data_IF_174878967996
#
_entry.id   IF_174878967996
#
_cell.length_a   1.000
_cell.length_b   1.000
_cell.length_c   1.000
_cell.angle_alpha   90.00
_cell.angle_beta   90.00
_cell.angle_gamma   90.00
#
_symmetry.space_group_name_H-M   'P 1'
#
loop_
_entity.id
_entity.type
_entity.pdbx_description
1 polymer ?
#
# COMPACT_ATOMS: atom_id res chain seq x y z
N UNK A 1 -4.47 -18.10 15.22
CA UNK A 1 -4.14 -17.80 14.11
C UNK A 1 -5.30 -16.66 13.07
N UNK A 2 -4.65 -15.96 12.49
CA UNK A 2 -4.49 -15.10 11.21
C UNK A 2 -5.35 -15.42 10.22
N UNK A 3 -6.71 -15.95 10.27
CA UNK A 3 -7.57 -16.44 9.06
C UNK A 3 -7.29 -16.35 7.42
N UNK A 4 -6.40 -14.93 7.13
CA UNK A 4 -6.43 -14.42 6.26
C UNK A 4 -4.94 -14.75 5.85
N UNK A 5 -4.13 -14.99 6.80
CA UNK A 5 -2.54 -14.80 6.89
C UNK A 5 -2.81 -16.71 6.17
N UNK A 6 -3.58 -17.60 6.87
CA UNK A 6 -3.59 -18.91 5.97
C UNK A 6 -4.06 -18.95 5.08
N UNK A 7 -4.80 -18.38 4.47
CA UNK A 7 -5.44 -18.14 3.13
C UNK A 7 -4.51 -17.76 1.62
N UNK A 8 -3.76 -17.01 2.52
CA UNK A 8 -2.54 -16.39 1.54
C UNK A 8 -1.60 -17.79 1.55
N UNK A 9 -0.92 -18.18 2.30
CA UNK A 9 -0.21 -19.45 2.22
C UNK A 9 -0.80 -20.56 1.44
N UNK A 10 -1.80 -21.04 1.69
CA UNK A 10 -2.81 -21.56 1.10
C UNK A 10 -3.07 -21.12 -0.85
N UNK A 11 -3.29 -20.05 -1.03
CA UNK A 11 -3.13 -19.79 -2.56
C UNK A 11 -1.36 -19.66 -2.94
N UNK A 12 -0.74 -19.44 -2.21
CA UNK A 12 0.69 -19.41 -2.69
C UNK A 12 1.06 -21.06 -2.77
N UNK A 13 0.42 -21.85 -1.93
CA UNK A 13 0.65 -23.24 -2.54
C UNK A 13 0.20 -23.77 -3.68
N UNK A 14 -1.29 -23.19 -4.09
CA UNK A 14 -1.41 -23.60 -4.67
C UNK A 14 -1.11 -23.24 -6.45
N UNK A 15 -0.80 -21.83 -6.09
CA UNK A 15 0.31 -21.36 -7.47
C UNK A 15 1.75 -22.05 -7.53
N UNK A 16 2.21 -22.46 -6.39
CA UNK A 16 3.41 -22.94 -6.70
C UNK A 16 3.39 -24.09 -7.08
N UNK A 17 2.55 -25.01 -6.70
CA UNK A 17 2.41 -26.63 -7.13
C UNK A 17 1.86 -26.62 -9.22
N UNK A 18 0.89 -25.37 -9.47
CA UNK A 18 0.67 -24.85 -10.53
C UNK A 18 1.97 -24.78 -11.43
N UNK A 19 2.98 -23.67 -10.92
CA UNK A 19 3.97 -23.32 -11.87
C UNK A 19 4.52 -24.15 -11.71
N UNK A 20 5.40 -24.86 -10.69
CA UNK A 20 6.12 -25.86 -10.91
C UNK A 20 6.03 -27.25 -11.34
N UNK A 21 4.55 -27.82 -11.49
CA UNK A 21 4.16 -28.55 -12.43
C UNK A 21 4.50 -28.80 -13.55
N UNK A 22 5.30 -29.58 -13.77
CA UNK A 22 5.74 -30.11 -15.41
C UNK A 22 6.50 -28.96 -16.69
N UNK A 23 7.97 -28.96 -16.55
CA UNK A 23 8.22 -27.71 -16.81
C UNK A 23 7.64 -27.46 -18.78
N UNK A 24 6.93 -26.32 -18.95
CA UNK A 24 5.92 -26.19 -20.25
C UNK A 24 7.11 -26.12 -21.58
N UNK A 25 6.41 -26.71 -22.55
CA UNK A 25 6.95 -26.83 -23.86
C UNK A 25 7.41 -25.57 -24.77
N UNK A 26 7.01 -24.30 -24.31
CA UNK A 26 7.57 -23.15 -24.11
C UNK A 26 7.49 -22.21 -23.24
N UNK A 27 8.23 -21.48 -22.61
CA UNK A 27 8.46 -20.05 -21.69
C UNK A 27 7.11 -19.53 -21.60
N UNK A 28 6.04 -19.46 -22.54
CA UNK A 28 4.60 -19.13 -22.32
C UNK A 28 3.39 -19.83 -21.79
N UNK A 29 4.17 -21.18 -22.17
CA UNK A 29 2.46 -22.17 -21.86
C UNK A 29 2.64 -22.61 -20.20
N UNK A 30 2.00 -21.36 -20.06
CA UNK A 30 2.17 -21.62 -18.28
C UNK A 30 0.40 -22.81 -18.23
N UNK A 31 0.41 -23.22 -17.09
CA UNK A 31 -1.15 -23.99 -16.87
C UNK A 31 -2.17 -22.99 -15.79
N UNK A 32 -2.95 -22.54 -16.77
CA UNK A 32 -4.31 -22.23 -15.97
C UNK A 32 -4.54 -22.51 -14.60
N UNK A 33 -4.97 -21.49 -13.68
CA UNK A 33 -6.13 -21.03 -12.32
C UNK A 33 -6.56 -22.12 -12.22
N UNK A 34 -6.58 -23.31 -11.30
CA UNK A 34 -7.53 -23.93 -11.15
C UNK A 34 -8.97 -22.63 -10.48
N UNK A 35 -10.52 -23.08 -10.80
CA UNK A 35 -11.25 -22.70 -9.89
C UNK A 35 -11.36 -22.73 -8.34
N UNK A 36 -10.47 -23.44 -7.45
CA UNK A 36 -10.04 -23.39 -5.86
C UNK A 36 -9.07 -22.72 -6.19
N UNK A 37 -7.92 -22.12 -6.96
CA UNK A 37 -7.44 -20.92 -6.47
C UNK A 37 -7.54 -19.79 -6.87
N UNK A 38 -8.68 -19.29 -8.01
CA UNK A 38 -9.74 -18.51 -8.25
C UNK A 38 -10.69 -17.80 -6.94
N UNK A 39 -10.98 -19.15 -6.46
CA UNK A 39 -12.10 -18.44 -5.31
C UNK A 39 -11.23 -18.16 -4.60
N UNK A 40 -10.53 -18.94 -4.08
CA UNK A 40 -9.56 -18.27 -2.76
C UNK A 40 -8.76 -17.30 -2.87
N UNK A 41 -8.28 -16.59 -4.22
CA UNK A 41 -7.99 -15.37 -4.40
C UNK A 41 -8.70 -14.30 -4.42
N UNK A 42 -9.88 -14.67 -4.76
CA UNK A 42 -11.21 -13.29 -4.45
C UNK A 42 -11.75 -13.24 -3.38
N UNK A 43 -11.53 -14.53 -2.46
CA UNK A 43 -11.54 -14.74 -0.75
C UNK A 43 -10.89 -13.73 -0.54
N UNK A 44 -9.58 -13.75 -0.76
CA UNK A 44 -7.88 -13.06 0.10
C UNK A 44 -8.09 -11.59 -0.54
N UNK A 45 -8.29 -11.52 -1.57
CA UNK A 45 -8.48 -9.52 -1.79
C UNK A 45 -10.14 -9.21 -1.29
N UNK A 46 -10.86 -9.84 -0.89
CA UNK A 46 -12.16 -9.01 -0.26
C UNK A 46 -11.77 -8.99 1.01
N UNK A 47 -11.05 -10.12 1.97
CA UNK A 47 -10.45 -10.17 2.91
C UNK A 47 -9.64 -8.91 3.39
N UNK A 48 -8.98 -8.76 2.53
CA UNK A 48 -7.47 -7.62 2.50
C UNK A 48 -7.80 -6.21 2.06
N UNK A 49 -8.70 -5.80 1.38
CA UNK A 49 -9.94 -4.91 0.92
C UNK A 49 -10.49 -4.49 2.06
N UNK A 50 -11.30 -5.45 3.43
CA UNK A 50 -12.12 -4.86 4.35
C UNK A 50 -11.13 -4.46 5.02
N UNK A 51 -10.36 -5.21 5.73
CA UNK A 51 -9.02 -4.71 6.43
C UNK A 51 -8.16 -3.62 6.62
N UNK A 52 -8.18 -3.24 4.95
CA UNK A 52 -7.18 -1.74 4.73
C UNK A 52 -8.33 -0.80 4.95
N UNK A 53 -9.90 -1.33 4.46
CA UNK A 53 -10.76 -0.45 4.61
C UNK A 53 -11.56 0.20 5.94
N UNK A 54 -10.72 -0.94 7.10
CA UNK A 54 -11.65 -0.73 8.16
C UNK A 54 -10.37 -0.26 9.10
N UNK A 55 -8.85 -0.74 8.82
CA UNK A 55 -8.15 -0.43 9.70
C UNK A 55 -6.92 0.76 9.11
N UNK A 56 -6.55 0.64 7.98
CA UNK A 56 -5.91 1.59 7.25
C UNK A 56 -6.12 2.17 5.73
N UNK A 57 -7.06 2.94 6.02
CA UNK A 57 -7.49 3.27 5.25
C UNK A 57 -6.48 4.79 4.86
N UNK A 58 -6.10 4.53 3.36
CA UNK A 58 -4.77 4.96 2.96
C UNK A 58 -4.83 6.91 3.47
N UNK A 59 -5.73 7.54 3.52
CA UNK A 59 -5.73 8.99 3.97
C UNK A 59 -5.99 9.14 5.28
N UNK A 60 -5.84 7.80 5.99
CA UNK A 60 -6.12 8.26 7.45
C UNK A 60 -4.72 7.69 8.45
N UNK A 61 -3.82 6.56 7.09
CA UNK A 61 -2.80 6.21 7.61
C UNK A 61 -1.58 7.52 7.42
N UNK A 62 -1.98 8.14 6.20
CA UNK A 62 -1.02 9.49 5.89
C UNK A 62 -2.10 10.87 6.23
N UNK A 63 -1.15 11.37 7.63
CA UNK A 63 -1.43 12.36 7.92
C UNK A 63 -0.33 13.40 7.83
N UNK A 64 -0.34 15.05 7.78
CA UNK A 64 0.87 15.52 7.85
C UNK A 64 2.08 15.95 8.92
N UNK A 65 1.22 15.05 10.03
CA UNK A 65 2.57 14.57 11.34
C UNK A 65 2.81 13.81 10.75
N UNK A 66 2.31 12.04 10.49
CA UNK A 66 3.04 11.53 10.23
C UNK A 66 4.34 11.26 8.81
N UNK A 67 3.90 12.38 7.85
CA UNK A 67 4.64 12.75 6.65
C UNK A 67 5.97 13.34 7.43
N UNK A 68 5.82 14.33 8.26
CA UNK A 68 6.78 15.23 8.53
C UNK A 68 7.48 14.72 9.24
N UNK A 69 7.39 13.53 10.54
CA UNK A 69 7.82 12.62 10.97
C UNK A 69 9.06 11.55 9.88
N UNK A 70 8.33 11.15 9.11
CA UNK A 70 8.86 10.52 7.94
C UNK A 70 10.06 11.04 7.32
N UNK A 71 9.87 12.61 6.99
CA UNK A 71 10.77 13.73 6.40
C UNK A 71 12.00 13.79 7.55
N UNK A 72 11.46 13.70 8.61
CA UNK A 72 12.91 14.35 10.08
C UNK A 72 12.63 15.81 10.28
N UNK A 73 11.23 16.03 9.62
CA UNK A 73 10.97 17.59 9.85
C UNK A 73 10.53 17.92 11.04
N UNK A 74 11.11 18.06 12.68
CA UNK A 74 10.15 18.23 13.96
C UNK A 74 9.49 19.24 13.36
N UNK A 75 8.33 19.66 14.63
CA UNK A 75 7.87 20.70 14.75
C UNK A 75 8.20 22.49 14.54
N UNK A 76 9.23 22.25 15.13
CA UNK A 76 10.44 23.53 15.11
C UNK A 76 10.69 23.81 14.03
N UNK A 77 11.27 23.09 13.05
CA UNK A 77 11.14 22.99 11.75
C UNK A 77 10.35 23.39 10.95
N UNK A 78 9.21 23.33 11.53
CA UNK A 78 7.91 23.80 10.24
C UNK A 78 7.80 25.19 10.46
N UNK A 79 7.79 25.54 11.62
CA UNK A 79 7.56 27.30 11.84
C UNK A 79 8.45 28.13 11.36
N UNK A 80 9.97 27.67 11.23
CA UNK A 80 11.22 27.89 10.32
C UNK A 80 11.14 28.03 8.91
N UNK A 81 10.63 27.06 8.51
CA UNK A 81 9.96 27.12 6.98
C UNK A 81 9.16 28.30 6.62
N UNK A 82 7.65 27.84 7.31
CA UNK A 82 7.07 29.13 7.39
C UNK A 82 7.75 30.96 7.05
N UNK A 83 8.06 31.26 7.83
CA UNK A 83 9.38 32.17 7.36
C UNK A 83 9.60 32.21 6.22
N UNK A 84 10.22 31.46 5.27
CA UNK A 84 10.64 31.12 4.09
C UNK A 84 9.65 31.43 2.79
N UNK A 85 8.79 31.02 3.23
CA UNK A 85 7.87 31.05 2.24
C UNK A 85 6.33 32.36 2.54
N UNK A 86 6.71 32.80 3.21
CA UNK A 86 6.09 33.96 3.39
C UNK A 86 6.83 35.50 2.29
N UNK A 87 6.00 35.50 1.05
CA UNK A 87 6.75 36.52 0.89
C UNK A 87 6.35 38.14 2.06
N UNK A 88 7.57 39.00 1.68
CA UNK A 88 7.18 39.77 2.66
C UNK A 88 5.65 40.36 2.52
N UNK A 89 5.05 41.37 3.61
CA UNK A 89 4.14 41.98 2.94
C UNK A 89 4.47 43.08 2.33
N UNK A 90 3.92 43.68 1.24
CA UNK A 90 4.45 44.88 0.23
C UNK A 90 3.91 45.95 1.11
N UNK A 91 5.36 46.43 1.22
CA UNK A 91 5.76 47.45 2.06
C UNK A 91 4.91 48.74 1.22
N UNK A 92 4.10 49.36 2.16
CA UNK A 92 2.91 50.22 1.42
C UNK A 92 3.92 51.68 1.71
N UNK A 93 4.13 51.80 -0.19
CA UNK A 93 4.92 53.32 -0.44
C UNK A 93 3.83 54.47 -0.05
N UNK A 94 4.07 55.01 0.73
CA UNK A 94 3.26 56.43 0.91
C UNK A 94 4.11 57.13 0.32
N UNK A 95 3.76 58.15 -0.47
CA UNK A 95 4.02 59.03 -1.36
C UNK A 95 2.87 59.67 -2.03
#
# INVERSE_FOLDING_TARGET
MDKTGEMINDLANLQKNRLSSVPPTTLTDQPAPSNVELNLAARVQSQLQNQIAQFAKPGSVISSPVIHSAVGLNEEDIDLLNEFFTTPAPTATVQ
#
